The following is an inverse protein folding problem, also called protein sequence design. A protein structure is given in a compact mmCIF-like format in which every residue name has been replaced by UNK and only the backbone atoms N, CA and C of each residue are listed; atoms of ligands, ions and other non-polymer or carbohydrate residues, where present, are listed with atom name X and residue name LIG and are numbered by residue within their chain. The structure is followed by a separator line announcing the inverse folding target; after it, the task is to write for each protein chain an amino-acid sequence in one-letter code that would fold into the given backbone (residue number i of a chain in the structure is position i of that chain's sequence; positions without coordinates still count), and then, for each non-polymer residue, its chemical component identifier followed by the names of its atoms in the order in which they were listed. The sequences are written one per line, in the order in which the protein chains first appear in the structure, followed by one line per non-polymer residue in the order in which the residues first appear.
data_IF_613433621249
#
_entry.id   IF_613433621249
#
_cell.length_a   1.000
_cell.length_b   1.000
_cell.length_c   1.000
_cell.angle_alpha   90.00
_cell.angle_beta   90.00
_cell.angle_gamma   90.00
#
_symmetry.space_group_name_H-M   'P 1'
#
loop_
_entity.id
_entity.type
_entity.pdbx_description
1 polymer ?
#
# COMPACT_ATOMS: atom_id res chain seq x y z
N UNK A 1 49.97 -36.10 21.21
CA UNK A 1 49.82 -34.95 20.17
C UNK A 1 48.54 -35.60 19.33
N UNK A 2 47.38 -34.57 18.62
CA UNK A 2 46.17 -34.39 17.67
C UNK A 2 44.95 -34.20 19.13
N UNK A 3 44.34 -33.00 19.31
CA UNK A 3 43.35 -32.45 20.41
C UNK A 3 42.52 -32.77 19.64
N UNK A 4 41.00 -33.22 20.61
CA UNK A 4 40.13 -33.06 20.44
C UNK A 4 39.25 -32.17 20.56
N UNK A 5 38.68 -31.22 19.73
CA UNK A 5 37.75 -29.86 19.56
C UNK A 5 36.13 -30.11 20.24
N UNK A 6 35.95 -29.98 20.75
CA UNK A 6 34.42 -30.40 21.38
C UNK A 6 34.14 -28.65 20.76
N UNK A 7 32.72 -29.14 19.39
CA UNK A 7 32.52 -28.12 18.90
C UNK A 7 30.95 -28.01 19.90
N UNK A 8 30.90 -27.04 20.70
CA UNK A 8 29.25 -26.53 21.39
C UNK A 8 28.35 -26.28 20.08
N UNK A 9 27.55 -26.95 20.43
CA UNK A 9 26.24 -26.72 18.95
C UNK A 9 25.22 -26.06 20.02
N UNK A 10 25.08 -24.80 19.95
CA UNK A 10 24.16 -23.70 21.02
C UNK A 10 23.10 -23.71 19.69
N UNK A 11 21.76 -24.07 20.37
CA UNK A 11 20.22 -24.27 19.80
C UNK A 11 19.84 -22.33 19.31
N UNK A 12 19.79 -22.46 18.07
CA UNK A 12 19.15 -20.95 17.61
C UNK A 12 17.83 -21.04 18.11
N UNK A 13 17.22 -20.03 19.20
CA UNK A 13 15.81 -20.15 19.58
C UNK A 13 15.19 -18.97 18.65
N UNK A 14 14.22 -20.13 18.14
CA UNK A 14 13.16 -19.77 16.76
C UNK A 14 12.14 -18.59 17.78
N UNK A 15 12.48 -17.32 17.55
CA UNK A 15 11.63 -16.08 17.92
C UNK A 15 10.27 -16.29 17.45
N UNK A 16 9.05 -16.83 18.00
CA UNK A 16 8.00 -16.83 17.96
C UNK A 16 7.47 -14.84 17.23
N UNK A 17 7.49 -14.78 15.70
CA UNK A 17 6.61 -13.66 15.65
C UNK A 17 5.74 -14.04 15.54
N UNK A 18 5.03 -12.70 16.94
CA UNK A 18 3.61 -12.67 16.65
C UNK A 18 3.18 -12.33 15.45
N UNK A 19 2.46 -12.87 15.12
CA UNK A 19 1.21 -12.25 14.46
C UNK A 19 0.23 -11.20 14.82
N UNK A 20 0.41 -10.13 14.55
CA UNK A 20 0.04 -8.77 14.54
C UNK A 20 -1.82 -9.27 14.20
N UNK A 21 -2.59 -9.11 14.76
CA UNK A 21 -3.96 -9.19 14.61
C UNK A 21 -4.53 -8.11 13.98
N UNK A 22 -5.17 -8.41 13.03
CA UNK A 22 -5.91 -7.26 12.07
C UNK A 22 -6.91 -6.06 12.82
N UNK A 23 -6.28 -5.19 13.17
CA UNK A 23 -6.74 -4.23 14.11
C UNK A 23 -7.53 -3.00 12.77
N UNK A 24 -8.99 -3.27 12.58
CA UNK A 24 -9.55 -2.77 11.75
C UNK A 24 -8.93 -0.85 11.50
N UNK A 25 -9.06 0.08 10.58
CA UNK A 25 -9.03 1.28 10.87
C UNK A 25 -9.71 2.07 11.52
N UNK A 26 -9.98 2.01 13.09
CA UNK A 26 -10.36 2.24 13.85
C UNK A 26 -10.03 3.36 15.28
N UNK A 27 -8.89 4.11 15.19
CA UNK A 27 -7.85 5.02 15.63
C UNK A 27 -9.28 6.59 15.72
N UNK A 28 -8.60 6.98 17.46
CA UNK A 28 -9.20 7.94 18.04
C UNK A 28 -8.39 9.20 18.00
N UNK A 29 -8.81 10.51 17.39
CA UNK A 29 -7.98 11.42 17.82
C UNK A 29 -7.73 11.82 18.92
N UNK A 30 -6.46 12.29 19.11
CA UNK A 30 -5.51 12.85 20.28
C UNK A 30 -4.57 14.20 19.84
N UNK A 31 -5.47 15.01 20.24
CA UNK A 31 -4.17 16.55 20.11
C UNK A 31 -3.07 16.55 20.86
N UNK A 32 -2.17 17.19 20.70
CA UNK A 32 -1.24 17.09 22.16
C UNK A 32 -0.47 18.76 21.20
N UNK A 33 -0.43 19.66 22.01
CA UNK A 33 -0.28 20.88 21.54
C UNK A 33 0.89 21.17 22.56
N UNK A 34 1.83 21.04 21.85
CA UNK A 34 3.39 21.50 21.77
C UNK A 34 4.33 22.94 21.99
N UNK A 35 4.22 23.94 22.82
CA UNK A 35 4.93 24.77 22.07
C UNK A 35 6.45 24.66 21.68
N UNK A 36 7.42 24.90 20.93
CA UNK A 36 8.80 24.73 20.71
C UNK A 36 8.97 26.16 20.41
N UNK A 37 10.57 26.74 21.70
CA UNK A 37 11.57 27.65 21.31
C UNK A 37 12.07 28.14 20.25
N UNK A 38 11.76 29.20 19.79
CA UNK A 38 12.89 29.76 18.45
C UNK A 38 14.11 29.46 18.41
N UNK A 39 15.34 29.20 17.23
CA UNK A 39 16.48 28.84 17.29
C UNK A 39 17.16 30.21 16.99
N UNK A 40 18.42 30.53 17.33
CA UNK A 40 18.90 31.95 16.98
C UNK A 40 20.34 31.18 15.88
N UNK A 41 20.21 32.38 15.23
CA UNK A 41 20.93 31.79 13.92
C UNK A 41 22.85 32.08 14.00
N UNK A 42 23.44 31.16 14.30
CA UNK A 42 24.68 31.41 14.08
C UNK A 42 25.02 30.72 12.64
N UNK A 43 25.87 31.43 11.67
CA UNK A 43 25.76 30.19 10.84
C UNK A 43 27.32 30.12 10.24
N UNK A 44 27.47 29.04 10.88
CA UNK A 44 28.78 27.72 10.23
C UNK A 44 28.47 27.05 8.90
N UNK A 45 29.07 27.59 7.87
CA UNK A 45 29.19 26.74 6.62
C UNK A 45 29.55 25.27 6.37
N UNK A 46 28.69 24.70 7.68
CA UNK A 46 28.96 23.01 6.56
C UNK A 46 28.09 22.94 5.26
N UNK A 47 29.25 22.38 4.53
CA UNK A 47 28.66 22.13 3.36
C UNK A 47 27.36 21.04 3.83
N UNK A 48 26.62 20.81 3.90
CA UNK A 48 25.71 19.70 4.13
C UNK A 48 24.96 19.44 2.74
N UNK A 49 25.54 18.24 2.56
CA UNK A 49 25.04 17.09 1.39
C UNK A 49 23.58 17.42 1.93
N UNK A 50 22.95 17.88 1.14
CA UNK A 50 20.97 17.57 1.16
C UNK A 50 21.00 16.48 0.51
N UNK A 51 20.85 15.77 1.13
CA UNK A 51 19.92 14.27 0.51
C UNK A 51 18.86 14.79 -0.56
N UNK A 52 18.49 14.05 -1.76
CA UNK A 52 17.52 14.01 -2.54
C UNK A 52 16.37 14.36 -2.13
N UNK A 53 15.19 14.96 -2.74
CA UNK A 53 13.84 14.93 -2.11
C UNK A 53 13.68 13.26 -2.30
N UNK A 54 12.46 12.79 -1.56
CA UNK A 54 11.69 11.69 -1.87
C UNK A 54 11.57 11.44 -3.81
N UNK A 55 10.94 12.36 -3.96
CA UNK A 55 10.37 12.68 -5.51
C UNK A 55 12.00 12.75 -6.41
N UNK A 56 12.86 12.87 -5.86
CA UNK A 56 14.15 12.71 -6.68
C UNK A 56 15.05 11.32 -6.40
N UNK A 57 14.24 10.50 -5.60
CA UNK A 57 15.22 9.13 -4.96
C UNK A 57 16.02 9.12 -3.81
N UNK A 58 15.20 10.67 -3.32
CA UNK A 58 16.00 10.26 -2.01
C UNK A 58 14.94 9.38 -0.87
N UNK A 59 15.52 9.43 0.72
CA UNK A 59 14.43 8.34 0.98
C UNK A 59 12.95 9.50 1.34
N UNK A 60 12.36 8.33 1.82
CA UNK A 60 10.77 8.84 2.01
C UNK A 60 10.24 8.43 3.23
N UNK A 61 9.33 9.35 3.72
CA UNK A 61 8.72 9.24 4.59
C UNK A 61 7.21 9.00 4.15
N UNK A 62 6.18 8.83 5.36
CA UNK A 62 5.20 8.67 4.95
C UNK A 62 3.97 9.91 4.54
N UNK A 63 3.29 10.79 3.51
CA UNK A 63 3.36 12.09 3.04
C UNK A 63 3.92 12.58 1.90
N UNK A 64 5.25 11.87 2.15
CA UNK A 64 6.22 12.45 0.85
C UNK A 64 5.65 12.33 -0.42
N UNK A 65 5.84 13.17 -1.85
CA UNK A 65 5.89 12.93 -2.56
C UNK A 65 6.65 11.95 -3.14
N UNK A 66 6.32 10.72 -3.88
CA UNK A 66 6.71 9.44 -4.49
C UNK A 66 7.44 9.75 -6.01
N UNK A 67 8.33 9.12 -6.07
CA UNK A 67 8.59 9.56 -7.65
C UNK A 67 7.94 8.96 -9.01
N UNK A 68 6.61 8.65 -8.25
CA UNK A 68 5.74 8.65 -9.20
C UNK A 68 4.81 9.96 -9.31
N UNK A 69 4.82 10.60 -8.46
CA UNK A 69 4.15 12.18 -8.15
C UNK A 69 3.26 11.79 -7.50
N UNK A 70 2.86 10.24 -6.78
CA UNK A 70 2.27 9.76 -5.59
C UNK A 70 2.18 10.36 -4.55
N UNK A 71 1.51 9.82 -3.09
CA UNK A 71 1.50 10.30 -2.13
C UNK A 71 2.11 9.30 -1.37
N UNK A 72 3.57 8.87 -0.37
CA UNK A 72 4.08 7.43 -0.12
C UNK A 72 3.21 7.33 1.30
N UNK A 73 2.61 6.33 1.39
CA UNK A 73 1.40 5.58 2.31
C UNK A 73 2.12 4.47 3.13
N UNK A 74 3.59 3.92 2.91
CA UNK A 74 4.06 2.94 3.69
C UNK A 74 5.59 3.30 3.28
N UNK A 75 6.22 3.00 4.04
CA UNK A 75 7.55 2.86 3.92
C UNK A 75 7.93 0.96 5.05
N UNK A 76 8.84 0.61 4.40
CA UNK A 76 9.06 -0.72 4.81
C UNK A 76 10.16 -1.07 5.62
N UNK A 77 10.47 -0.03 6.07
CA UNK A 77 12.08 0.50 6.93
C UNK A 77 13.16 -0.02 6.29
N UNK A 78 13.35 -1.39 5.53
CA UNK A 78 14.21 -1.95 4.40
C UNK A 78 13.82 -2.05 2.87
N UNK A 79 14.68 -2.11 1.83
CA UNK A 79 14.20 -2.77 0.74
C UNK A 79 13.97 -4.18 0.85
N UNK A 80 12.96 -4.39 -0.15
CA UNK A 80 12.43 -5.85 -0.20
C UNK A 80 12.14 -6.10 -1.88
N UNK A 81 12.00 -7.45 -2.31
CA UNK A 81 11.86 -7.71 -3.93
C UNK A 81 10.71 -6.65 -4.41
N UNK A 82 10.09 -6.64 -4.04
CA UNK A 82 8.90 -5.23 -4.75
C UNK A 82 8.92 -4.30 -4.53
N UNK A 83 10.01 -3.16 -3.66
CA UNK A 83 10.49 -2.23 -3.15
C UNK A 83 10.82 -2.12 -1.85
N UNK A 84 10.68 -0.69 -1.30
CA UNK A 84 10.86 -0.51 -0.61
C UNK A 84 9.32 0.20 0.38
N UNK A 85 9.35 1.42 -0.55
CA UNK A 85 7.89 2.63 -0.56
C UNK A 85 6.81 1.82 -1.14
N UNK A 86 5.65 2.28 -0.72
CA UNK A 86 4.52 2.30 -1.34
C UNK A 86 3.59 3.56 -1.55
N UNK A 87 3.86 4.74 -3.27
CA UNK A 87 2.68 5.66 -2.91
C UNK A 87 1.46 5.11 -4.01
N UNK A 88 0.53 6.09 -3.12
CA UNK A 88 -0.63 6.12 -3.74
C UNK A 88 -0.72 6.87 -4.96
N UNK A 89 -1.58 6.86 -5.91
CA UNK A 89 -1.99 8.06 -7.43
C UNK A 89 -2.60 8.87 -6.79
N UNK A 90 -2.24 10.49 -7.00
CA UNK A 90 -2.86 11.77 -6.41
C UNK A 90 -4.40 11.75 -6.41
N UNK A 91 -5.47 12.81 -5.61
CA UNK A 91 -6.57 12.80 -5.96
C UNK A 91 -6.67 13.37 -7.55
N UNK A 92 -8.05 12.95 -8.08
CA UNK A 92 -8.17 12.87 -9.29
C UNK A 92 -7.72 12.47 -10.76
N UNK A 93 -6.22 11.47 -9.80
CA UNK A 93 -5.74 10.48 -10.98
C UNK A 93 -6.48 9.85 -12.35
N UNK A 94 -7.45 10.10 -12.11
CA UNK A 94 -8.33 9.29 -13.24
C UNK A 94 -9.12 10.84 -14.33
N UNK A 95 -8.67 11.94 -13.69
CA UNK A 95 -9.47 13.56 -14.42
C UNK A 95 -10.53 14.01 -13.80
N UNK A 96 -10.60 13.16 -12.70
CA UNK A 96 -12.65 13.65 -11.71
C UNK A 96 -12.25 13.70 -10.69
N UNK A 97 -12.33 15.06 -10.22
CA UNK A 97 -12.82 14.68 -8.57
C UNK A 97 -13.08 13.60 -7.29
N UNK A 98 -13.06 12.51 -8.18
CA UNK A 98 -13.33 10.97 -7.28
C UNK A 98 -12.77 10.03 -8.27
N UNK A 99 -12.44 9.03 -7.03
CA UNK A 99 -11.95 7.35 -8.04
C UNK A 99 -13.06 7.10 -8.60
N UNK A 100 -12.44 6.45 -9.65
CA UNK A 100 -13.56 5.80 -10.46
C UNK A 100 -14.28 4.62 -10.08
N UNK A 101 -15.42 3.50 -10.45
CA UNK A 101 -15.69 2.52 -9.71
C UNK A 101 -15.39 1.57 -11.12
N UNK A 102 -15.59 0.07 -10.87
CA UNK A 102 -15.25 -0.55 -11.29
C UNK A 102 -15.67 -2.38 -11.02
N UNK A 103 -16.37 -3.09 -11.73
CA UNK A 103 -16.30 -4.49 -11.25
C UNK A 103 -14.51 -4.85 -10.84
N UNK A 104 -14.56 -6.38 -9.85
CA UNK A 104 -13.33 -6.31 -9.95
C UNK A 104 -12.75 -7.00 -11.19
N UNK A 105 -13.18 -7.70 -11.69
CA UNK A 105 -13.02 -8.40 -13.27
C UNK A 105 -14.15 -8.75 -13.87
N UNK A 106 -14.20 -8.59 -15.32
CA UNK A 106 -14.90 -9.18 -16.27
C UNK A 106 -15.58 -10.83 -16.67
N UNK A 107 -14.96 -11.46 -15.60
CA UNK A 107 -14.92 -13.08 -16.05
C UNK A 107 -15.27 -12.81 -14.10
N UNK A 108 -16.41 -13.03 -13.12
CA UNK A 108 -16.68 -13.19 -11.92
C UNK A 108 -16.86 -14.65 -11.45
N UNK A 109 -16.38 -15.95 -11.94
CA UNK A 109 -16.62 -17.12 -11.82
C UNK A 109 -14.93 -18.20 -12.00
N UNK A 110 -14.26 -17.18 -11.83
CA UNK A 110 -12.86 -18.06 -12.10
C UNK A 110 -11.58 -17.72 -10.78
N UNK A 111 -10.85 -18.69 -9.97
CA UNK A 111 -10.09 -18.46 -9.26
C UNK A 111 -8.89 -18.04 -10.40
N UNK A 112 -8.01 -16.83 -10.17
CA UNK A 112 -7.00 -15.64 -10.59
C UNK A 112 -5.48 -16.06 -9.70
N UNK A 113 -6.21 -15.78 -8.61
CA UNK A 113 -4.96 -15.51 -7.24
C UNK A 113 -5.78 -16.02 -6.31
N UNK A 114 -4.43 -16.73 -5.48
CA UNK A 114 -5.02 -17.29 -4.09
C UNK A 114 -4.66 -16.28 -2.77
N UNK A 115 -4.72 -17.34 -1.41
CA UNK A 115 -4.53 -16.01 -0.26
C UNK A 115 -3.51 -15.72 0.02
N UNK A 116 -2.44 -16.31 -0.35
CA UNK A 116 -0.99 -16.23 -0.60
C UNK A 116 -0.71 -14.57 -0.90
N UNK A 117 -1.53 -14.11 -1.73
CA UNK A 117 -1.34 -12.63 -2.70
C UNK A 117 -2.21 -11.79 -1.80
N UNK A 118 -1.95 -11.88 -0.67
CA UNK A 118 -2.96 -10.81 0.25
C UNK A 118 -1.94 -9.79 0.83
N UNK A 119 -0.97 -10.35 0.90
CA UNK A 119 0.12 -9.56 1.96
C UNK A 119 0.80 -8.62 1.13
N UNK A 120 1.20 -7.77 1.61
CA UNK A 120 2.33 -6.52 1.64
C UNK A 120 3.17 -7.11 0.24
N UNK A 121 3.53 -6.06 -0.29
CA UNK A 121 4.45 -6.65 -1.53
C UNK A 121 3.58 -7.20 -2.72
N UNK A 122 2.77 -7.83 -2.75
CA UNK A 122 1.99 -8.42 -4.11
C UNK A 122 0.85 -7.80 -4.85
N UNK A 123 0.51 -6.95 -4.39
CA UNK A 123 -0.54 -6.05 -5.47
C UNK A 123 -0.24 -5.88 -6.82
N UNK A 124 1.26 -5.58 -6.93
CA UNK A 124 1.88 -5.60 -8.34
C UNK A 124 1.62 -7.06 -9.47
N UNK A 125 2.03 -8.14 -8.63
CA UNK A 125 2.18 -9.69 -8.96
C UNK A 125 1.00 -10.16 -9.35
N UNK A 126 -0.36 -9.64 -8.41
CA UNK A 126 -1.47 -10.17 -8.46
C UNK A 126 -2.15 -9.50 -9.47
N UNK A 127 -2.65 -7.86 -9.63
CA UNK A 127 -2.41 -7.03 -10.42
C UNK A 127 -2.74 -7.76 -12.16
N UNK A 128 -0.86 -8.17 -12.40
CA UNK A 128 -0.69 -8.76 -13.38
C UNK A 128 -0.93 -10.34 -13.96
N UNK A 129 -1.61 -10.93 -12.89
CA UNK A 129 -1.90 -11.51 -12.76
C UNK A 129 -3.79 -11.93 -13.50
N UNK A 130 -4.31 -10.19 -12.83
CA UNK A 130 -5.82 -10.35 -13.08
C UNK A 130 -5.49 -9.68 -14.76
N UNK A 131 -4.57 -8.57 -15.27
CA UNK A 131 -4.79 -8.30 -16.42
C UNK A 131 -4.74 -8.88 -17.26
N UNK A 132 -4.15 -10.54 -17.41
CA UNK A 132 -4.08 -11.43 -18.04
C UNK A 132 -4.89 -12.27 -18.28
N UNK A 133 -6.32 -11.97 -17.13
CA UNK A 133 -6.68 -13.19 -17.43
C UNK A 133 -8.44 -12.47 -18.22
N UNK A 134 -8.65 -11.39 -17.00
CA UNK A 134 -9.61 -9.78 -17.25
C UNK A 134 -9.35 -9.21 -18.64
N UNK A 135 -10.76 -8.35 -19.22
CA UNK A 135 -10.08 -7.90 -20.63
C UNK A 135 -10.77 -6.27 -20.02
N UNK A 136 -11.36 -6.45 -18.34
CA UNK A 136 -11.59 -4.78 -17.90
C UNK A 136 -11.88 -5.45 -16.60
N UNK A 137 -11.60 -4.24 -15.85
CA UNK A 137 -11.96 -4.61 -14.27
C UNK A 137 -11.07 -3.25 -13.50
N UNK A 138 -11.07 -3.49 -12.30
CA UNK A 138 -10.42 -2.82 -11.50
C UNK A 138 -8.77 -2.65 -11.86
N UNK A 139 -8.19 -4.01 -11.86
CA UNK A 139 -7.10 -4.04 -11.95
C UNK A 139 -6.32 -3.31 -13.50
N UNK A 140 -7.23 -3.53 -14.59
CA UNK A 140 -7.37 -3.00 -15.67
C UNK A 140 -7.18 -1.15 -15.88
N UNK A 141 -8.02 -0.69 -14.89
CA UNK A 141 -8.10 0.57 -14.76
C UNK A 141 -6.74 1.26 -13.83
N UNK A 142 -6.42 0.45 -12.80
CA UNK A 142 -4.83 0.88 -11.98
C UNK A 142 -4.07 0.61 -13.07
N UNK A 143 -3.31 -0.07 -14.09
CA UNK A 143 -2.68 -0.45 -14.96
C UNK A 143 -2.90 0.60 -16.12
N UNK A 144 -3.82 1.03 -16.36
CA UNK A 144 -3.83 2.11 -17.44
C UNK A 144 -3.19 3.69 -16.84
N UNK A 145 -3.33 3.43 -15.70
CA UNK A 145 -2.28 4.88 -14.92
C UNK A 145 -0.89 5.25 -15.41
N UNK A 146 -0.71 6.40 -16.29
CA UNK A 146 0.52 6.31 -16.00
C UNK A 146 1.02 8.00 -15.70
N UNK A 147 0.82 8.01 -14.38
CA UNK A 147 1.13 9.58 -13.76
C UNK A 147 2.49 9.31 -13.27
N UNK A 148 2.97 10.43 -13.63
CA UNK A 148 4.59 10.90 -13.24
C UNK A 148 5.41 9.96 -13.91
N UNK A 149 4.83 9.28 -15.28
CA UNK A 149 5.72 8.87 -16.49
C UNK A 149 5.82 7.57 -15.90
N UNK A 150 5.04 7.09 -15.20
CA UNK A 150 5.48 5.41 -14.65
C UNK A 150 4.43 4.77 -15.45
N UNK A 151 4.88 3.16 -15.29
CA UNK A 151 4.14 2.11 -16.07
C UNK A 151 3.51 1.04 -14.89
N UNK A 152 4.35 1.18 -14.04
CA UNK A 152 4.11 0.10 -13.07
C UNK A 152 3.22 0.44 -11.77
N UNK A 153 2.66 1.10 -12.20
CA UNK A 153 0.85 1.23 -11.30
C UNK A 153 0.17 0.19 -11.19
N UNK A 154 -0.31 -0.16 -10.28
CA UNK A 154 -1.04 -1.33 -9.92
C UNK A 154 -2.53 -0.89 -8.79
N UNK A 155 -3.61 -2.23 -8.48
CA UNK A 155 -4.14 -2.31 -7.99
C UNK A 155 -3.92 -3.22 -6.46
N UNK A 156 -3.58 -2.24 -5.74
CA UNK A 156 -3.32 -3.18 -3.79
C UNK A 156 -3.35 -4.36 -4.05
N UNK A 157 -2.93 -5.09 -2.96
CA UNK A 157 -3.26 -6.19 -2.11
C UNK A 157 -4.13 -5.82 -1.10
N UNK A 158 -5.11 -6.73 -0.43
CA UNK A 158 -5.78 -6.40 0.83
C UNK A 158 -4.92 -6.13 1.68
N UNK A 159 -3.70 -6.28 2.74
CA UNK A 159 -2.79 -5.57 3.22
C UNK A 159 -2.63 -4.22 3.04
N UNK A 160 -2.23 -4.12 1.48
CA UNK A 160 -1.54 -2.66 1.08
C UNK A 160 -2.69 -1.41 1.09
N UNK A 161 -4.02 -2.44 0.98
CA UNK A 161 -5.18 -1.46 0.73
C UNK A 161 -5.36 -1.11 2.58
N UNK A 162 -5.20 -1.91 3.42
CA UNK A 162 -5.34 -1.65 4.82
C UNK A 162 -4.08 -0.62 5.28
N UNK A 163 -3.16 -0.92 5.03
CA UNK A 163 -1.91 0.16 4.87
C UNK A 163 -2.30 1.48 4.49
N UNK A 164 -2.95 1.69 3.37
CA UNK A 164 -3.65 2.67 2.88
C UNK A 164 -4.69 3.25 3.88
N UNK A 165 -5.57 2.81 3.68
CA UNK A 165 -7.05 2.56 4.34
C UNK A 165 -6.00 3.60 6.28
N UNK A 166 -5.12 2.99 6.78
CA UNK A 166 -4.40 3.59 7.96
C UNK A 166 -4.07 4.82 7.57
N UNK A 167 -3.44 5.12 6.39
CA UNK A 167 -2.78 6.58 6.37
C UNK A 167 -3.68 7.48 5.58
N UNK A 168 -4.97 7.42 5.06
CA UNK A 168 -5.69 7.72 4.29
C UNK A 168 -5.91 9.02 4.40
N UNK A 169 -6.24 9.94 5.93
CA UNK A 169 -6.19 11.14 6.21
C UNK A 169 -4.92 12.17 5.72
N UNK A 170 -3.76 11.29 5.74
CA UNK A 170 -2.88 12.30 5.36
C UNK A 170 -2.31 11.69 3.88
N UNK A 171 -2.84 10.96 3.09
CA UNK A 171 -2.15 10.74 2.07
C UNK A 171 -3.14 11.00 0.77
N UNK A 172 -4.41 11.43 1.45
CA UNK A 172 -5.41 11.94 -0.37
C UNK A 172 -6.52 12.11 0.43
N UNK A 173 -7.59 12.44 -0.42
CA UNK A 173 -9.02 12.27 -0.58
C UNK A 173 -9.53 10.73 -1.00
N UNK A 174 -10.59 10.67 -0.10
CA UNK A 174 -10.89 9.41 -0.35
C UNK A 174 -12.50 9.31 -0.06
N UNK A 175 -13.41 9.10 -0.93
CA UNK A 175 -14.55 8.69 -1.05
C UNK A 175 -14.91 8.20 0.23
N UNK A 176 -16.12 8.60 0.73
CA UNK A 176 -16.91 7.67 2.07
C UNK A 176 -17.49 6.63 1.06
N UNK A 177 -16.75 5.37 0.66
CA UNK A 177 -16.87 3.92 -0.24
C UNK A 177 -16.20 3.27 0.73
N UNK A 178 -16.31 1.79 -0.20
CA UNK A 178 -15.89 1.01 -0.50
C UNK A 178 -14.44 0.60 -1.47
N UNK A 179 -13.05 0.39 -1.40
CA UNK A 179 -12.44 0.40 -2.38
C UNK A 179 -11.80 -1.02 -2.62
N UNK A 180 -11.71 -1.07 -4.12
CA UNK A 180 -11.32 -2.89 -4.51
C UNK A 180 -9.28 -3.32 -3.85
N UNK A 181 -9.42 -3.89 -3.70
CA UNK A 181 -8.06 -4.77 -3.62
C UNK A 181 -7.93 -6.00 -4.85
N UNK A 182 -6.54 -5.88 -5.35
CA UNK A 182 -6.18 -7.67 -6.33
C UNK A 182 -6.49 -8.91 -5.53
N UNK A 183 -6.76 -8.79 -4.22
CA UNK A 183 -6.62 -9.86 -3.59
C UNK A 183 -7.81 -10.38 -3.57
N UNK A 184 -8.17 -11.69 -4.51
CA UNK A 184 -9.14 -12.83 -4.52
C UNK A 184 -9.17 -13.46 -3.21
N UNK A 185 -10.50 -13.78 -2.48
CA UNK A 185 -10.71 -14.67 -1.90
C UNK A 185 -11.56 -16.29 -2.33
N UNK A 186 -12.16 -16.02 -3.35
CA UNK A 186 -12.29 -17.69 -4.39
C UNK A 186 -12.81 -16.68 -5.44
N UNK A 187 -13.42 -18.22 -6.09
CA UNK A 187 -14.06 -18.20 -7.93
C UNK A 187 -14.49 -17.03 -7.93
N UNK A 188 -15.52 -16.32 -6.94
CA UNK A 188 -16.60 -15.87 -6.88
C UNK A 188 -16.40 -14.12 -5.93
N UNK A 189 -15.73 -14.53 -5.05
CA UNK A 189 -15.64 -13.00 -4.16
C UNK A 189 -14.36 -12.40 -4.29
N UNK A 190 -13.79 -11.43 -4.64
CA UNK A 190 -12.69 -10.49 -4.34
C UNK A 190 -12.66 -9.78 -2.49
N UNK A 191 -11.58 -9.06 -2.33
CA UNK A 191 -11.53 -8.21 -0.82
C UNK A 191 -11.76 -6.98 -1.52
N UNK A 192 -12.64 -6.45 -0.54
CA UNK A 192 -12.88 -4.69 -0.76
C UNK A 192 -12.53 -4.50 0.68
N UNK A 193 -12.49 -3.10 0.80
CA UNK A 193 -12.51 -2.35 2.32
C UNK A 193 -12.72 -0.93 1.94
N UNK A 194 -13.87 -1.29 3.09
CA UNK A 194 -14.39 0.25 3.43
C UNK A 194 -13.67 1.75 4.24
N UNK A 195 -13.49 2.67 3.12
CA UNK A 195 -12.96 3.33 3.71
C UNK A 195 -13.47 4.29 4.77
N UNK A 196 -15.09 4.89 4.68
CA UNK A 196 -15.75 4.77 5.62
C UNK A 196 -17.34 5.24 4.79
N UNK A 197 -17.96 3.95 5.49
CA UNK A 197 -19.06 4.24 4.56
C UNK A 197 -20.22 3.63 5.94
N UNK A 198 -21.19 4.40 6.12
CA UNK A 198 -22.52 4.65 7.02
C UNK A 198 -22.07 4.35 8.41
N UNK A 199 -20.81 5.02 8.74
CA UNK A 199 -20.14 5.14 10.05
C UNK A 199 -19.63 3.74 10.52
N UNK A 200 -19.16 2.80 9.46
CA UNK A 200 -18.12 1.98 9.20
C UNK A 200 -16.97 2.28 8.94
N UNK A 201 -15.46 1.88 9.47
CA UNK A 201 -14.27 2.43 8.88
C UNK A 201 -13.32 1.17 9.71
N UNK A 202 -12.51 1.19 7.87
CA UNK A 202 -11.25 -0.03 7.92
C UNK A 202 -12.00 -1.34 7.44
N UNK A 203 -13.22 -1.68 7.73
CA UNK A 203 -13.66 -2.92 7.63
C UNK A 203 -13.00 -3.99 6.45
N UNK A 204 -13.00 -5.01 6.11
CA UNK A 204 -12.43 -5.81 4.85
C UNK A 204 -13.51 -6.52 4.88
N UNK A 205 -14.20 -6.75 3.34
CA UNK A 205 -15.47 -7.38 3.17
C UNK A 205 -14.95 -8.46 1.44
N UNK A 206 -15.80 -9.66 1.72
CA UNK A 206 -15.82 -10.79 0.71
C UNK A 206 -16.76 -10.02 -0.50
N UNK A 207 -16.79 -9.58 -1.27
CA UNK A 207 -17.36 -9.30 -2.11
C UNK A 207 -17.67 -9.86 -3.67
N UNK A 208 -18.78 -9.90 -4.36
CA UNK A 208 -19.51 -10.23 -5.34
C UNK A 208 -17.93 -9.67 -6.21
N UNK A 209 -17.57 -10.34 -7.71
CA UNK A 209 -16.54 -9.93 -8.58
C UNK A 209 -17.06 -8.77 -9.83
N UNK A 210 -18.62 -8.90 -9.75
CA UNK A 210 -19.60 -8.07 -10.32
C UNK A 210 -19.74 -6.61 -9.88
N UNK A 211 -19.73 -6.77 -8.77
CA UNK A 211 -20.08 -5.08 -8.01
C UNK A 211 -19.15 -4.37 -8.11
N UNK A 212 -19.79 -3.16 -8.49
CA UNK A 212 -18.51 -2.01 -9.07
C UNK A 212 -17.82 -1.31 -7.19
N UNK A 213 -16.70 -1.17 -7.00
CA UNK A 213 -16.03 -0.44 -6.17
C UNK A 213 -14.99 0.27 -6.77
N UNK A 214 -14.17 1.26 -6.05
CA UNK A 214 -13.78 2.35 -6.00
C UNK A 214 -12.47 1.75 -6.43
N UNK A 215 -11.65 2.85 -7.36
CA UNK A 215 -10.58 1.95 -7.93
C UNK A 215 -9.17 2.84 -7.30
N UNK A 216 -7.90 2.71 -6.71
CA UNK A 216 -7.22 3.73 -6.56
C UNK A 216 -5.53 2.91 -6.68
N UNK A 217 -5.43 3.64 -7.75
CA UNK A 217 -3.81 2.94 -8.11
C UNK A 217 -2.48 3.22 -7.09
N UNK A 218 -1.82 1.62 -7.07
CA UNK A 218 -0.74 2.20 -5.97
C UNK A 218 0.68 2.04 -6.95
N UNK A 219 1.52 2.15 -6.65
CA UNK A 219 2.96 1.70 -7.02
C UNK A 219 4.34 1.47 -5.89
N UNK A 220 5.07 0.53 -6.59
CA UNK A 220 6.43 0.55 -5.27
C UNK A 220 7.70 0.74 -5.95
N UNK A 221 8.24 1.59 -5.03
CA UNK A 221 9.69 1.33 -5.59
C UNK A 221 10.85 1.62 -4.61
#
# INVERSE_FOLDING_TARGET
MRVSLARSVAPLAFGLVLAGGLAGCGGATTSITGSAPAPSPTASIERQAAGFACADGGDCAVGDIGTGGGVVFYDAGSKHWWGRYLEVAPDGWSGTGADPTAEWCDISDAMINEAAYERIGMGYNTTIRIVNVCSSGAANLARAYAGGGKTDWFLPSKDELNELCEQRERVGVFAADEYWSSSQSDEEYAWNQTFQYLGIRGRQYRQTKDTTDRVRPVRAF
#
